data_IF_338812423118
#
_entry.id   IF_338812423118
#
_cell.length_a   1.000
_cell.length_b   1.000
_cell.length_c   1.000
_cell.angle_alpha   90.00
_cell.angle_beta   90.00
_cell.angle_gamma   90.00
#
_symmetry.space_group_name_H-M   'P 1'
#
loop_
_entity.id
_entity.type
_entity.pdbx_description
1 polymer ?
#
# COMPACT_ATOMS: atom_id res chain seq x y z
N UNK A 1 -22.43 -18.90 10.74
CA UNK A 1 -21.20 -18.22 9.73
C UNK A 1 -20.16 -18.74 9.72
N UNK A 2 -19.20 -19.69 10.23
CA UNK A 2 -18.25 -20.49 9.40
C UNK A 2 -18.32 -21.15 8.73
N UNK A 3 -19.54 -22.29 8.73
CA UNK A 3 -20.23 -22.84 8.05
C UNK A 3 -21.05 -22.39 6.83
N UNK A 4 -21.62 -20.89 6.97
CA UNK A 4 -21.90 -20.61 5.64
C UNK A 4 -21.14 -19.77 4.70
N UNK A 5 -19.57 -19.40 4.90
CA UNK A 5 -18.57 -19.00 4.20
C UNK A 5 -18.14 -20.42 3.36
N UNK A 6 -17.79 -21.57 4.34
CA UNK A 6 -17.47 -22.79 3.27
C UNK A 6 -18.20 -23.14 2.50
N UNK A 7 -19.60 -22.95 2.78
CA UNK A 7 -20.78 -23.65 2.16
C UNK A 7 -20.19 -22.72 0.40
N UNK A 8 -20.52 -21.61 0.78
CA UNK A 8 -20.77 -20.14 -0.23
C UNK A 8 -19.06 -20.46 -0.89
N UNK A 9 -18.30 -20.94 -0.65
CA UNK A 9 -16.40 -21.38 -1.18
C UNK A 9 -16.59 -22.03 -1.92
N UNK A 10 -17.32 -23.43 -1.45
CA UNK A 10 -17.27 -24.75 -2.02
C UNK A 10 -19.10 -24.22 -3.25
N UNK A 11 -19.50 -23.25 -3.51
CA UNK A 11 -20.62 -23.36 -4.37
C UNK A 11 -20.64 -22.35 -4.84
N UNK A 12 -19.82 -21.29 -5.07
CA UNK A 12 -18.95 -20.32 -5.77
C UNK A 12 -18.22 -19.79 -6.26
N UNK A 13 -17.16 -20.69 -5.80
CA UNK A 13 -15.60 -20.06 -5.86
C UNK A 13 -15.26 -21.88 -6.47
N UNK A 14 -15.01 -22.66 -5.73
CA UNK A 14 -14.61 -24.11 -6.53
C UNK A 14 -15.18 -24.39 -7.33
N UNK A 15 -16.48 -24.15 -7.73
CA UNK A 15 -17.35 -24.08 -8.94
C UNK A 15 -16.78 -23.43 -10.48
N UNK A 16 -15.81 -22.60 -10.30
CA UNK A 16 -15.61 -21.51 -10.97
C UNK A 16 -14.01 -22.00 -11.19
N UNK A 17 -13.43 -22.90 -10.49
CA UNK A 17 -11.96 -23.20 -10.76
C UNK A 17 -12.28 -24.70 -11.76
N UNK A 18 -13.37 -25.62 -10.94
CA UNK A 18 -13.47 -26.67 -11.78
C UNK A 18 -14.07 -26.13 -13.21
N UNK A 19 -14.83 -25.20 -13.62
CA UNK A 19 -15.05 -24.56 -14.61
C UNK A 19 -13.89 -24.12 -15.73
N UNK A 20 -12.65 -23.82 -14.93
CA UNK A 20 -11.98 -22.50 -15.44
C UNK A 20 -10.21 -23.85 -15.66
N UNK A 21 -10.68 -24.70 -15.74
CA UNK A 21 -9.47 -26.05 -16.04
C UNK A 21 -8.34 -25.33 -17.23
N UNK A 22 -7.30 -24.90 -16.60
CA UNK A 22 -5.89 -23.79 -17.62
C UNK A 22 -6.72 -22.86 -17.53
N UNK A 23 -6.93 -22.40 -16.64
CA UNK A 23 -6.56 -20.48 -16.38
C UNK A 23 -7.45 -20.45 -14.54
N UNK A 24 -6.16 -19.45 -14.21
CA UNK A 24 -6.55 -18.49 -12.53
C UNK A 24 -8.05 -18.36 -12.92
N UNK A 25 -7.97 -18.41 -11.46
CA UNK A 25 -9.12 -17.74 -10.70
C UNK A 25 -8.93 -17.21 -9.71
N UNK A 26 -9.50 -15.73 -9.87
CA UNK A 26 -9.53 -14.79 -8.92
C UNK A 26 -10.52 -14.53 -7.89
N UNK A 27 -10.54 -14.71 -6.65
CA UNK A 27 -11.94 -14.10 -6.06
C UNK A 27 -11.30 -13.07 -5.14
N UNK A 28 -12.11 -11.86 -5.54
CA UNK A 28 -12.28 -10.64 -4.22
C UNK A 28 -13.90 -10.66 -3.50
N UNK A 29 -13.78 -10.00 -2.77
CA UNK A 29 -14.71 -10.24 -1.73
C UNK A 29 -14.66 -8.73 -0.84
N UNK A 30 -16.15 -7.94 -0.69
CA UNK A 30 -16.59 -6.91 0.47
C UNK A 30 -17.78 -7.58 1.22
N UNK A 31 -17.32 -7.25 2.66
CA UNK A 31 -18.61 -7.66 3.78
C UNK A 31 -19.12 -6.11 4.41
N UNK A 32 -20.23 -5.74 4.93
CA UNK A 32 -20.24 -5.01 6.05
C UNK A 32 -20.22 -5.58 7.27
N UNK A 33 -20.19 -5.51 8.57
CA UNK A 33 -19.54 -5.76 10.06
C UNK A 33 -20.47 -6.70 10.63
N UNK A 34 -22.03 -6.32 9.74
CA UNK A 34 -23.17 -7.45 10.19
C UNK A 34 -23.09 -8.30 9.42
N UNK A 35 -22.30 -8.90 8.66
CA UNK A 35 -22.30 -10.01 7.50
C UNK A 35 -24.12 -10.08 6.48
N UNK A 36 -24.66 -8.75 6.74
CA UNK A 36 -25.97 -9.09 6.17
C UNK A 36 -25.47 -8.41 4.64
N UNK A 37 -24.61 -7.92 4.31
CA UNK A 37 -24.60 -7.35 2.76
C UNK A 37 -23.17 -7.72 2.25
N UNK A 38 -23.30 -8.48 0.93
CA UNK A 38 -22.15 -8.46 0.36
C UNK A 38 -21.86 -7.88 -0.97
N UNK A 39 -20.39 -7.74 -1.49
CA UNK A 39 -20.16 -7.33 -2.83
C UNK A 39 -18.90 -8.63 -2.70
N UNK A 40 -19.23 -9.14 -4.28
CA UNK A 40 -17.90 -10.06 -4.50
C UNK A 40 -17.82 -9.90 -6.09
N UNK A 41 -16.68 -10.25 -6.50
CA UNK A 41 -16.26 -10.65 -7.83
C UNK A 41 -15.10 -11.89 -8.04
N UNK A 42 -15.99 -12.82 -8.90
CA UNK A 42 -14.35 -13.66 -9.12
C UNK A 42 -14.58 -13.32 -10.93
N UNK A 43 -13.62 -13.70 -10.76
CA UNK A 43 -12.84 -14.03 -12.50
C UNK A 43 -12.21 -14.91 -12.70
N UNK A 44 -11.84 -15.74 -13.70
CA UNK A 44 -11.60 -16.61 -14.78
C UNK A 44 -10.44 -15.78 -15.54
N UNK A 45 -9.08 -16.21 -15.56
CA UNK A 45 -8.44 -15.38 -17.22
C UNK A 45 -6.69 -16.28 -17.06
N UNK A 46 -6.32 -15.79 -18.26
CA UNK A 46 -5.21 -16.57 -18.00
C UNK A 46 -3.82 -15.74 -17.72
N UNK A 47 -4.04 -15.37 -16.83
CA UNK A 47 -3.00 -14.27 -16.35
C UNK A 47 -3.12 -13.56 -15.07
N UNK A 48 -2.82 -14.44 -14.20
CA UNK A 48 -3.30 -13.83 -12.48
C UNK A 48 -3.33 -12.21 -12.21
N UNK A 49 -1.97 -11.47 -12.72
CA UNK A 49 -1.86 -10.20 -12.75
C UNK A 49 -3.51 -9.31 -13.26
N UNK A 50 -4.20 -9.73 -14.70
CA UNK A 50 -4.86 -9.47 -15.11
C UNK A 50 -5.93 -9.47 -14.67
N UNK A 51 -6.56 -10.96 -13.65
CA UNK A 51 -7.41 -11.12 -12.95
C UNK A 51 -7.63 -11.02 -11.63
N UNK A 52 -6.57 -10.59 -11.17
CA UNK A 52 -6.64 -9.83 -9.70
C UNK A 52 -7.58 -8.17 -10.35
N UNK A 53 -6.52 -7.41 -11.54
CA UNK A 53 -7.10 -5.71 -11.64
C UNK A 53 -8.90 -6.28 -12.17
N UNK A 54 -8.95 -7.08 -12.69
CA UNK A 54 -10.41 -7.16 -13.07
C UNK A 54 -10.83 -7.82 -12.35
N UNK A 55 -10.87 -8.45 -11.40
CA UNK A 55 -11.55 -8.82 -10.22
C UNK A 55 -11.65 -7.75 -9.29
N UNK A 56 -10.72 -7.44 -8.93
CA UNK A 56 -10.77 -6.27 -8.14
C UNK A 56 -11.36 -5.03 -8.40
N UNK A 57 -11.87 -4.89 -9.70
CA UNK A 57 -12.57 -3.62 -10.03
C UNK A 57 -13.88 -4.31 -10.23
N UNK A 58 -14.15 -5.11 -10.51
CA UNK A 58 -15.44 -5.75 -10.76
C UNK A 58 -16.24 -5.97 -9.45
N UNK A 59 -15.16 -6.38 -8.14
CA UNK A 59 -15.77 -6.16 -6.70
C UNK A 59 -16.00 -5.06 -6.51
N UNK A 60 -14.90 -4.15 -6.62
CA UNK A 60 -15.41 -2.79 -6.35
C UNK A 60 -16.85 -1.93 -6.66
N UNK A 61 -17.24 -1.97 -7.95
CA UNK A 61 -18.69 -2.32 -8.26
C UNK A 61 -19.45 -2.57 -7.29
N UNK A 62 -19.27 -3.71 -7.75
CA UNK A 62 -20.25 -4.69 -6.06
C UNK A 62 -20.33 -3.73 -4.96
N UNK A 63 -19.39 -3.79 -4.35
CA UNK A 63 -19.09 -3.10 -2.90
C UNK A 63 -19.25 -1.73 -3.04
N UNK A 64 -19.65 -1.06 -4.21
CA UNK A 64 -20.36 0.10 -4.14
C UNK A 64 -21.33 0.41 -4.03
N UNK A 65 -22.30 -0.84 -4.12
CA UNK A 65 -23.42 -1.27 -4.36
C UNK A 65 -24.02 -1.58 -2.89
N UNK A 66 -23.30 -2.40 -2.42
CA UNK A 66 -23.99 -3.44 -1.16
C UNK A 66 -23.47 -3.25 -0.16
N UNK A 67 -21.92 -2.98 -0.02
CA UNK A 67 -21.45 -3.20 1.36
C UNK A 67 -21.03 -1.54 1.38
N UNK A 68 -20.75 -0.71 0.73
CA UNK A 68 -19.71 0.67 1.02
C UNK A 68 -17.87 0.62 1.32
N UNK A 69 -17.46 -0.44 1.00
CA UNK A 69 -16.56 -1.33 1.85
C UNK A 69 -15.41 -1.27 0.54
N UNK A 70 -14.09 -1.56 1.01
CA UNK A 70 -12.92 -2.37 0.02
C UNK A 70 -13.26 -3.80 0.02
N UNK A 71 -12.61 -4.28 -0.96
CA UNK A 71 -12.88 -5.50 -1.78
C UNK A 71 -11.50 -6.34 -1.45
N UNK A 72 -11.40 -7.16 -0.63
CA UNK A 72 -10.43 -8.00 -0.30
C UNK A 72 -10.18 -9.05 -0.62
N UNK A 73 -8.98 -9.73 -0.82
CA UNK A 73 -8.77 -11.09 -1.53
C UNK A 73 -8.46 -12.08 -0.72
N UNK A 74 -10.11 -12.89 -1.50
CA UNK A 74 -10.23 -14.35 -1.09
C UNK A 74 -9.70 -15.13 -0.70
N UNK A 75 -9.59 -15.60 -2.24
CA UNK A 75 -8.59 -16.47 -3.14
C UNK A 75 -8.23 -16.19 -4.29
N UNK A 76 -7.17 -17.65 -4.38
CA UNK A 76 -6.75 -17.57 -5.64
C UNK A 76 -6.43 -18.67 -5.60
N UNK A 77 -7.22 -19.25 -7.15
CA UNK A 77 -7.63 -20.64 -7.31
C UNK A 77 -8.41 -21.42 -6.33
N UNK A 78 -8.28 -23.03 -5.89
CA UNK A 78 -8.98 -23.43 -5.03
C UNK A 78 -8.37 -23.17 -3.72
N UNK A 79 -7.14 -22.02 -3.64
CA UNK A 79 -6.45 -21.77 -1.84
C UNK A 79 -7.17 -20.27 -1.96
N UNK A 80 -8.00 -20.63 -0.35
CA UNK A 80 -8.43 -19.52 0.64
C UNK A 80 -6.48 -18.81 0.80
N UNK A 81 -6.99 -17.51 0.81
CA UNK A 81 -5.38 -16.59 1.27
C UNK A 81 -6.06 -15.69 2.15
N UNK A 82 -7.32 -15.39 2.13
CA UNK A 82 -8.10 -14.57 3.43
C UNK A 82 -7.07 -14.54 4.87
N UNK A 83 -7.39 -12.92 4.83
CA UNK A 83 -6.23 -13.55 6.67
C UNK A 83 -4.83 -13.84 6.57
N UNK A 84 -4.57 -14.28 5.28
CA UNK A 84 -3.02 -14.98 5.61
C UNK A 84 -2.29 -13.58 5.19
N UNK A 85 -0.74 -14.48 5.86
CA UNK A 85 0.23 -12.86 5.70
C UNK A 85 1.10 -12.93 4.01
N UNK A 86 1.27 -11.55 3.93
CA UNK A 86 1.61 -11.48 2.60
C UNK A 86 2.61 -12.37 2.17
N UNK A 87 3.45 -13.06 2.49
CA UNK A 87 4.40 -14.01 2.45
C UNK A 87 3.93 -15.49 1.80
N UNK A 88 2.54 -15.62 2.68
CA UNK A 88 1.57 -16.72 2.21
C UNK A 88 1.39 -16.73 0.94
N UNK A 89 0.47 -15.11 0.80
CA UNK A 89 0.37 -15.31 -0.80
C UNK A 89 1.23 -14.77 -1.41
N UNK A 90 2.34 -14.39 -1.51
CA UNK A 90 3.88 -14.47 -2.54
C UNK A 90 4.11 -15.59 -2.91
N UNK A 91 4.21 -16.89 -1.78
CA UNK A 91 3.92 -17.97 -2.05
C UNK A 91 3.33 -19.03 -2.64
N UNK A 92 1.93 -18.66 -2.64
CA UNK A 92 0.94 -18.90 -3.34
C UNK A 92 0.70 -18.35 -4.88
N UNK A 93 0.75 -17.09 -5.02
CA UNK A 93 1.14 -16.25 -6.36
C UNK A 93 2.58 -16.93 -7.19
N UNK A 94 3.55 -17.35 -6.45
CA UNK A 94 4.81 -18.14 -7.35
C UNK A 94 4.67 -19.17 -7.69
N UNK A 95 4.20 -20.19 -6.87
CA UNK A 95 3.67 -21.34 -7.24
C UNK A 95 3.06 -22.07 -8.45
N UNK A 96 1.94 -20.35 -8.53
CA UNK A 96 0.79 -20.40 -9.81
C UNK A 96 1.39 -19.60 -11.29
N UNK A 97 2.49 -18.91 -11.06
CA UNK A 97 3.90 -18.47 -12.03
C UNK A 97 4.75 -19.62 -12.37
N UNK A 98 4.94 -20.08 -11.29
CA UNK A 98 5.87 -21.54 -11.88
C UNK A 98 5.16 -22.62 -12.87
N UNK A 99 3.99 -22.71 -12.82
CA UNK A 99 3.08 -23.85 -13.26
C UNK A 99 2.43 -23.52 -14.90
N UNK A 100 2.39 -21.98 -14.82
CA UNK A 100 2.22 -21.02 -16.05
C UNK A 100 2.56 -21.82 -17.63
N UNK A 101 2.33 -21.85 -18.54
CA UNK A 101 2.94 -21.79 -19.49
C UNK A 101 3.95 -20.62 -19.86
N UNK A 102 5.63 -20.97 -20.05
CA UNK A 102 6.45 -20.06 -19.87
C UNK A 102 6.30 -19.03 -21.41
N UNK A 103 5.98 -19.76 -22.54
CA UNK A 103 5.93 -18.77 -23.79
C UNK A 103 4.38 -18.04 -23.38
N UNK A 104 3.52 -18.41 -22.46
CA UNK A 104 2.16 -17.11 -22.41
C UNK A 104 2.72 -15.83 -21.56
N UNK A 105 3.51 -16.27 -20.64
CA UNK A 105 3.97 -15.44 -19.60
C UNK A 105 4.57 -14.43 -20.62
N UNK A 106 5.79 -14.93 -21.11
CA UNK A 106 6.63 -14.40 -21.98
C UNK A 106 5.67 -13.04 -22.91
N UNK A 107 4.75 -13.50 -23.24
CA UNK A 107 3.92 -12.99 -24.53
C UNK A 107 3.05 -11.83 -23.57
N UNK A 108 2.32 -12.13 -22.63
CA UNK A 108 1.80 -11.07 -21.65
C UNK A 108 2.74 -10.21 -21.14
N UNK A 109 4.18 -10.24 -20.62
CA UNK A 109 5.21 -9.51 -20.00
C UNK A 109 5.62 -8.69 -21.58
N UNK A 110 6.12 -9.38 -22.80
CA UNK A 110 6.37 -8.60 -23.85
C UNK A 110 4.89 -7.32 -24.23
N UNK A 111 3.19 -7.78 -24.28
CA UNK A 111 2.68 -7.06 -24.33
C UNK A 111 2.73 -5.50 -23.00
N UNK A 112 2.84 -6.27 -21.79
CA UNK A 112 2.71 -4.79 -21.16
C UNK A 112 4.00 -3.94 -21.29
N UNK A 113 5.31 -4.87 -21.84
CA UNK A 113 6.49 -4.07 -21.90
C UNK A 113 6.04 -2.57 -23.77
N UNK A 114 5.24 -3.67 -24.66
CA UNK A 114 4.89 -3.22 -25.97
C UNK A 114 4.10 -2.13 -25.67
N UNK A 115 3.38 -1.83 -24.67
CA UNK A 115 2.93 -1.12 -24.37
C UNK A 115 3.31 0.23 -23.34
N UNK A 116 4.50 -0.53 -22.69
CA UNK A 116 5.08 0.43 -22.11
C UNK A 116 6.23 1.34 -23.25
N UNK A 117 6.35 0.45 -24.09
CA UNK A 117 7.35 1.33 -25.30
C UNK A 117 6.82 1.88 -26.42
N UNK A 118 5.11 1.85 -26.35
CA UNK A 118 4.89 2.60 -27.66
C UNK A 118 4.38 4.16 -26.18
N UNK A 119 4.30 4.09 -25.09
CA UNK A 119 4.03 5.19 -24.23
C UNK A 119 5.51 5.66 -24.10
N UNK A 120 6.20 4.83 -24.10
CA UNK A 120 7.72 5.67 -23.94
C UNK A 120 8.52 6.52 -25.35
N UNK A 121 8.19 5.46 -26.49
CA UNK A 121 8.60 6.15 -27.63
C UNK A 121 8.11 7.89 -28.23
N UNK A 122 7.50 8.41 -27.32
CA UNK A 122 7.73 10.25 -27.18
C UNK A 122 8.33 10.41 -27.02
N UNK A 123 9.22 10.52 -26.01
CA UNK A 123 10.41 11.15 -25.87
C UNK A 123 12.27 11.04 -25.94
N UNK A 124 12.56 9.83 -25.78
CA UNK A 124 14.43 9.56 -26.80
C UNK A 124 14.29 8.37 -26.97
N UNK A 125 15.37 8.43 -27.89
CA UNK A 125 16.19 7.73 -28.69
C UNK A 125 16.35 5.85 -28.65
N UNK A 126 16.51 5.57 -29.42
CA UNK A 126 16.17 3.57 -29.62
C UNK A 126 17.62 2.90 -29.40
N UNK A 127 17.58 2.30 -28.35
CA UNK A 127 18.93 0.97 -28.25
C UNK A 127 18.40 -0.29 -29.43
N UNK A 128 19.12 -0.29 -29.91
CA UNK A 128 19.34 -1.74 -31.60
C UNK A 128 18.83 -2.83 -31.02
N UNK A 129 17.78 -3.50 -31.69
CA UNK A 129 16.83 -4.38 -31.29
C UNK A 129 17.83 -6.12 -31.14
N UNK A 130 18.85 -5.99 -31.66
CA UNK A 130 19.51 -7.18 -31.24
C UNK A 130 20.79 -7.14 -30.07
N UNK A 131 20.74 -5.91 -29.38
CA UNK A 131 20.93 -6.06 -27.74
C UNK A 131 20.08 -6.45 -27.05
N UNK A 132 18.78 -6.48 -26.90
CA UNK A 132 17.05 -6.50 -26.42
C UNK A 132 17.36 -8.40 -26.60
N UNK A 133 17.41 -8.63 -27.70
CA UNK A 133 16.85 -10.76 -27.62
C UNK A 133 18.36 -11.00 -27.11
N UNK A 134 19.73 -10.53 -26.73
CA UNK A 134 21.03 -11.16 -25.88
C UNK A 134 20.66 -10.68 -24.55
N UNK A 135 19.79 -10.04 -23.69
CA UNK A 135 19.15 -10.05 -22.24
C UNK A 135 18.34 -10.66 -22.02
N UNK A 136 17.43 -11.15 -22.88
CA UNK A 136 16.36 -11.64 -23.13
C UNK A 136 16.35 -13.59 -22.49
N UNK A 137 17.24 -13.69 -22.64
CA UNK A 137 18.08 -15.12 -22.09
C UNK A 137 17.82 -15.48 -20.39
N UNK A 138 16.42 -15.51 -19.90
CA UNK A 138 16.21 -16.53 -18.92
C UNK A 138 16.78 -16.34 -17.21
N UNK A 139 17.47 -15.71 -17.14
CA UNK A 139 17.44 -15.00 -15.60
C UNK A 139 17.22 -14.33 -14.28
N UNK A 140 15.98 -13.68 -14.96
CA UNK A 140 14.98 -12.79 -13.92
C UNK A 140 13.63 -12.51 -14.19
N UNK A 141 12.87 -12.99 -14.93
CA UNK A 141 11.55 -13.30 -15.11
C UNK A 141 10.88 -13.18 -14.03
N UNK A 142 11.16 -13.68 -12.82
CA UNK A 142 9.90 -13.17 -11.66
C UNK A 142 10.68 -11.72 -11.35
N UNK A 143 12.27 -11.57 -11.21
CA UNK A 143 12.10 -10.02 -10.53
C UNK A 143 11.79 -8.96 -11.69
N UNK A 144 11.66 -9.53 -12.84
CA UNK A 144 10.71 -8.83 -13.76
C UNK A 144 9.44 -8.52 -13.60
N UNK A 145 8.62 -9.11 -13.12
CA UNK A 145 7.40 -9.24 -12.94
C UNK A 145 7.05 -8.55 -11.23
N UNK A 146 8.11 -8.32 -10.90
CA UNK A 146 8.27 -8.17 -9.27
C UNK A 146 8.44 -6.61 -9.60
N UNK A 147 9.09 -6.05 -10.91
CA UNK A 147 9.66 -4.72 -11.04
C UNK A 147 8.14 -3.88 -11.73
N UNK A 148 7.68 -4.82 -12.46
CA UNK A 148 6.30 -4.70 -13.34
C UNK A 148 4.97 -4.34 -12.23
N UNK A 149 4.81 -4.82 -11.06
CA UNK A 149 3.86 -4.63 -10.06
C UNK A 149 4.46 -3.57 -9.03
N UNK A 150 5.57 -3.20 -9.70
CA UNK A 150 5.68 -1.32 -9.06
C UNK A 150 5.44 -0.50 -10.16
N UNK A 151 5.36 -0.08 -11.29
CA UNK A 151 5.25 0.77 -12.16
C UNK A 151 3.42 0.91 -12.38
N UNK A 152 2.76 1.12 -11.42
CA UNK A 152 1.77 2.09 -11.34
C UNK A 152 2.24 3.31 -10.78
N UNK A 153 3.33 3.73 -11.28
CA UNK A 153 3.69 5.06 -10.84
C UNK A 153 3.73 6.06 -11.86
N UNK A 154 2.55 6.95 -12.21
CA UNK A 154 2.52 8.46 -12.48
C UNK A 154 2.99 9.49 -11.65
N UNK A 155 4.28 9.43 -10.86
CA UNK A 155 4.92 9.58 -9.80
C UNK A 155 6.82 9.60 -9.20
N UNK A 156 6.85 10.39 -10.50
CA UNK A 156 8.58 10.81 -10.52
C UNK A 156 8.70 12.11 -9.98
N UNK A 157 8.85 12.26 -8.37
CA UNK A 157 9.47 13.47 -7.85
C UNK A 157 10.88 13.26 -7.49
N UNK A 158 12.11 13.51 -7.48
CA UNK A 158 13.36 13.35 -7.09
C UNK A 158 13.00 14.13 -6.02
N UNK A 159 13.46 13.64 -4.79
CA UNK A 159 14.00 13.99 -3.70
C UNK A 159 15.15 14.61 -3.21
N UNK A 160 15.03 15.86 -3.60
CA UNK A 160 16.82 15.89 -3.78
C UNK A 160 17.05 16.11 -1.95
N UNK A 161 17.14 16.22 -1.25
CA UNK A 161 16.77 16.76 0.20
C UNK A 161 16.66 16.02 1.33
N UNK A 162 17.02 14.91 1.18
CA UNK A 162 16.69 13.80 2.08
C UNK A 162 17.72 13.83 3.57
N UNK A 163 17.24 14.37 4.74
CA UNK A 163 17.96 14.61 5.42
C UNK A 163 17.72 13.83 7.21
N UNK A 164 16.88 13.41 6.90
CA UNK A 164 16.25 12.46 7.88
C UNK A 164 15.62 12.80 9.30
N UNK A 165 15.42 14.49 8.75
CA UNK A 165 15.26 15.50 9.73
C UNK A 165 14.14 16.56 9.58
N UNK A 166 14.11 17.07 8.60
CA UNK A 166 13.18 17.73 7.53
C UNK A 166 12.86 16.88 6.36
N UNK A 167 12.97 15.75 5.58
CA UNK A 167 12.17 14.94 4.63
C UNK A 167 13.05 13.60 4.90
N UNK A 168 11.99 12.60 4.40
CA UNK A 168 12.38 11.01 4.35
C UNK A 168 12.10 10.26 3.19
N UNK A 169 13.13 10.53 1.91
CA UNK A 169 13.09 10.30 0.62
C UNK A 169 12.61 8.68 0.50
N UNK A 170 11.42 8.40 -0.29
CA UNK A 170 10.83 7.34 -0.52
C UNK A 170 11.01 7.45 -2.13
N UNK A 171 10.47 6.15 -2.84
CA UNK A 171 10.33 6.06 -4.45
C UNK A 171 9.60 7.53 -5.25
N UNK A 172 8.31 7.19 -4.46
CA UNK A 172 7.20 8.15 -4.93
C UNK A 172 8.44 9.85 -4.71
N UNK A 173 8.66 10.28 -4.07
CA UNK A 173 9.33 11.50 -3.79
C UNK A 173 9.94 11.93 -2.16
N UNK A 174 9.26 12.94 -1.70
CA UNK A 174 9.83 13.45 -0.11
C UNK A 174 8.35 13.26 0.81
N UNK A 175 8.61 12.33 1.81
CA UNK A 175 7.81 12.72 3.22
C UNK A 175 8.37 13.55 4.16
N UNK A 176 7.88 14.96 3.92
CA UNK A 176 8.15 15.79 5.32
C UNK A 176 7.87 15.44 6.59
N UNK A 177 8.77 16.03 7.59
CA UNK A 177 8.68 15.48 8.81
C UNK A 177 8.90 16.67 9.53
N UNK A 178 8.38 16.81 10.88
CA UNK A 178 8.85 17.87 12.11
C UNK A 178 9.62 17.04 13.19
N UNK A 179 10.12 17.42 13.77
CA UNK A 179 11.28 17.02 14.76
C UNK A 179 10.25 18.10 15.92
N UNK A 180 10.44 16.92 17.23
CA UNK A 180 10.07 18.24 18.52
C UNK A 180 11.15 17.12 19.15
N UNK A 181 11.82 18.68 20.08
CA UNK A 181 13.11 18.44 20.62
C UNK A 181 14.66 18.51 19.82
N UNK A 182 15.77 17.93 20.18
CA UNK A 182 16.65 17.48 20.18
C UNK A 182 16.62 16.03 19.62
N UNK A 183 17.14 15.93 18.28
CA UNK A 183 17.34 14.22 17.17
C UNK A 183 18.66 13.97 17.69
N UNK A 184 19.32 12.60 17.86
CA UNK A 184 20.22 11.66 18.55
C UNK A 184 20.01 10.71 17.93
N UNK A 185 21.13 10.04 17.36
CA UNK A 185 21.26 8.76 16.74
C UNK A 185 21.45 7.51 17.90
N UNK A 186 21.88 8.48 19.27
CA UNK A 186 22.13 7.44 20.39
C UNK A 186 20.74 6.95 21.08
N UNK A 187 19.76 7.75 20.96
CA UNK A 187 18.52 7.68 21.53
C UNK A 187 17.44 6.15 21.13
N UNK A 188 17.09 5.78 22.09
CA UNK A 188 16.82 4.29 21.99
C UNK A 188 14.75 4.08 21.72
N UNK A 189 14.38 5.22 21.30
CA UNK A 189 13.15 5.04 21.34
C UNK A 189 13.09 6.30 19.90
N UNK A 190 12.04 5.80 19.28
CA UNK A 190 11.69 6.44 18.13
C UNK A 190 10.19 6.73 18.21
N UNK A 191 9.71 7.72 18.03
CA UNK A 191 8.11 8.21 18.82
C UNK A 191 8.03 8.86 16.85
N UNK A 192 6.77 8.37 16.36
CA UNK A 192 6.47 9.18 15.01
C UNK A 192 4.80 9.02 15.39
N UNK A 193 4.72 10.79 14.82
CA UNK A 193 3.20 11.20 15.04
C UNK A 193 2.35 11.06 14.27
N UNK A 194 1.34 10.79 13.79
CA UNK A 194 0.51 10.47 12.42
C UNK A 194 -0.65 11.46 12.35
N UNK A 195 -0.93 12.48 12.29
CA UNK A 195 -2.32 13.74 12.67
C UNK A 195 -3.22 12.88 11.98
N UNK A 196 -4.59 14.34 12.43
CA UNK A 196 -6.08 13.44 11.34
C UNK A 196 -5.87 14.18 10.29
N UNK A 197 -7.31 13.97 9.76
CA UNK A 197 -8.02 14.47 8.65
C UNK A 197 -7.92 15.69 8.71
N UNK A 198 -7.29 16.63 7.69
CA UNK A 198 -7.46 18.19 7.31
C UNK A 198 -7.67 18.15 5.97
N UNK A 199 -9.34 19.07 6.20
CA UNK A 199 -9.89 19.45 4.66
C UNK A 199 -9.07 20.80 3.92
N UNK A 200 -8.12 20.93 4.46
CA UNK A 200 -7.88 22.35 3.83
C UNK A 200 -6.43 22.49 2.65
N UNK A 201 -6.33 23.38 2.33
CA UNK A 201 -4.62 23.51 1.51
C UNK A 201 -3.84 24.09 2.23
N UNK A 202 -4.60 24.79 3.73
CA UNK A 202 -3.58 25.38 4.29
C UNK A 202 -2.38 24.47 5.06
N UNK A 203 -0.60 25.47 5.50
CA UNK A 203 -0.18 24.59 5.84
C UNK A 203 -0.40 24.39 7.65
N UNK A 204 -0.42 22.80 7.74
CA UNK A 204 -0.60 22.40 8.94
C UNK A 204 0.18 22.62 10.17
N UNK A 205 0.08 23.79 11.20
CA UNK A 205 0.47 23.70 12.16
C UNK A 205 0.66 22.71 13.13
N UNK A 206 1.05 21.76 12.91
CA UNK A 206 0.83 20.26 13.38
C UNK A 206 0.87 20.65 14.96
N UNK A 207 2.34 21.31 15.24
CA UNK A 207 2.77 21.35 16.84
C UNK A 207 1.80 22.33 17.72
N UNK A 208 1.10 23.04 17.22
CA UNK A 208 -0.05 23.88 17.60
C UNK A 208 -1.49 23.51 17.86
N UNK A 209 -1.48 22.03 17.35
CA UNK A 209 -3.09 21.05 17.16
C UNK A 209 -2.69 20.02 17.96
N UNK A 210 -1.67 19.78 18.19
CA UNK A 210 -0.81 18.62 18.66
C UNK A 210 0.42 18.62 19.75
N UNK A 211 0.16 19.13 20.78
CA UNK A 211 0.78 19.59 21.44
C UNK A 211 1.76 18.22 22.47
N UNK A 212 2.63 17.82 22.21
CA UNK A 212 3.30 16.84 22.53
C UNK A 212 4.70 16.99 23.65
N UNK A 213 4.83 18.10 23.91
CA UNK A 213 5.96 18.95 24.59
C UNK A 213 5.99 18.10 25.96
N UNK A 214 5.24 18.02 26.86
CA UNK A 214 4.69 17.41 28.18
C UNK A 214 5.94 15.56 28.05
N UNK A 215 5.57 15.35 26.67
CA UNK A 215 5.72 13.52 26.50
C UNK A 215 7.77 13.80 26.57
N UNK A 216 8.33 14.58 26.11
CA UNK A 216 9.31 14.78 25.94
C UNK A 216 10.14 15.41 27.48
N UNK A 217 9.65 16.16 28.38
CA UNK A 217 10.09 16.52 29.45
C UNK A 217 10.37 14.62 30.27
N UNK A 218 9.10 14.34 30.45
CA UNK A 218 8.77 12.98 31.43
C UNK A 218 9.78 11.97 30.95
N UNK A 219 10.50 11.69 29.46
CA UNK A 219 10.89 10.56 29.22
C UNK A 219 12.53 11.06 29.35
N UNK A 220 13.09 11.86 29.98
CA UNK A 220 14.16 12.04 29.76
C UNK A 220 15.37 12.07 28.57
N UNK A 221 15.33 12.90 27.39
CA UNK A 221 15.88 12.52 26.43
C UNK A 221 15.78 11.92 25.48
N UNK A 222 15.56 9.97 26.08
CA UNK A 222 16.32 9.11 25.07
C UNK A 222 15.28 8.84 23.78
N UNK A 223 14.37 9.71 23.33
CA UNK A 223 12.98 9.79 22.45
C UNK A 223 13.76 10.36 20.90
N UNK A 224 13.63 10.02 20.01
CA UNK A 224 13.26 10.91 18.64
C UNK A 224 12.34 11.02 18.40
N UNK A 225 11.32 12.07 18.48
CA UNK A 225 10.39 12.34 18.18
C UNK A 225 9.68 12.65 17.27
N UNK A 226 8.79 12.65 16.04
CA UNK A 226 8.73 13.06 14.84
C UNK A 226 7.41 13.27 14.47
N UNK A 227 6.73 14.32 14.20
CA UNK A 227 5.47 14.03 13.18
C UNK A 227 5.64 13.97 11.77
N UNK A 228 4.86 13.66 11.54
CA UNK A 228 5.00 13.63 9.68
C UNK A 228 4.02 13.97 9.99
N UNK A 229 3.81 14.37 8.48
CA UNK A 229 3.04 14.61 7.15
C UNK A 229 2.63 13.66 6.45
N UNK A 230 1.52 13.62 6.55
CA UNK A 230 0.73 12.46 5.60
C UNK A 230 0.40 12.62 4.04
N UNK A 231 0.19 11.86 3.36
CA UNK A 231 0.69 12.30 1.65
C UNK A 231 -0.60 13.23 1.37
N UNK A 232 -0.01 14.43 0.44
CA UNK A 232 -0.79 14.97 0.11
C UNK A 232 -0.46 16.49 1.07
N UNK A 233 -0.48 15.95 2.81
CA UNK A 233 -0.48 17.20 3.54
C UNK A 233 1.02 18.14 3.54
N UNK A 234 0.79 18.96 4.01
CA UNK A 234 2.11 20.08 4.11
C UNK A 234 2.22 20.59 5.94
N UNK A 235 3.44 20.27 6.07
CA UNK A 235 3.72 21.47 7.82
C UNK A 235 4.21 22.74 7.42
N UNK A 236 4.27 23.22 8.17
CA UNK A 236 4.30 24.88 8.09
C UNK A 236 6.24 24.97 7.79
N UNK A 237 6.55 25.25 6.76
CA UNK A 237 7.96 25.73 6.50
C UNK A 237 8.51 24.08 5.73
N UNK A 238 7.34 23.25 5.77
CA UNK A 238 8.31 21.60 4.58
C UNK A 238 8.02 22.10 3.52
N UNK A 239 7.69 21.49 2.06
CA UNK A 239 6.97 20.93 0.90
C UNK A 239 6.06 20.27 1.56
N UNK A 240 4.91 19.61 0.42
CA UNK A 240 3.84 19.04 0.40
C UNK A 240 4.30 17.40 0.56
N UNK A 241 4.15 17.00 1.27
CA UNK A 241 4.75 15.49 1.52
C UNK A 241 3.86 14.56 -0.22
N UNK A 242 4.90 14.22 -0.79
CA UNK A 242 4.06 13.11 -1.59
C UNK A 242 2.61 12.65 -1.29
N UNK A 243 1.74 12.85 -2.20
CA UNK A 243 0.85 11.85 -2.77
C UNK A 243 -0.30 12.60 -3.94
N UNK A 244 -0.82 11.65 -3.73
CA UNK A 244 -1.89 11.83 -5.38
C UNK A 244 -2.60 13.15 -5.39
N UNK A 245 -3.03 13.57 -4.03
CA UNK A 245 -3.94 14.36 -4.09
C UNK A 245 -3.39 15.28 -2.83
N UNK A 246 -3.62 16.78 -2.84
CA UNK A 246 -3.66 17.59 -1.75
C UNK A 246 -4.50 17.42 -0.90
N UNK A 247 -4.16 17.95 0.84
CA UNK A 247 -5.02 17.54 1.59
C UNK A 247 -6.50 18.36 1.54
N UNK A 248 -6.37 19.52 0.44
CA UNK A 248 -7.89 19.99 0.69
C UNK A 248 -8.48 19.73 -0.92
N UNK A 249 -7.91 18.86 -1.61
CA UNK A 249 -8.17 17.69 -2.75
C UNK A 249 -9.00 16.74 -2.09
N UNK A 250 -8.72 16.42 -1.08
CA UNK A 250 -8.72 14.69 -0.30
C UNK A 250 -10.22 15.58 0.66
N UNK A 251 -11.30 15.97 -0.46
CA UNK A 251 -12.67 16.69 -0.15
C UNK A 251 -13.74 15.22 -0.82
N UNK A 252 -15.15 14.90 -0.12
CA UNK A 252 -16.02 13.60 -0.45
C UNK A 252 -15.79 12.32 -0.21
N UNK A 253 -17.10 11.89 -1.04
CA UNK A 253 -17.04 10.48 -0.47
C UNK A 253 -15.90 9.31 -1.25
N UNK A 254 -15.71 9.94 -2.53
CA UNK A 254 -14.56 9.19 -3.38
C UNK A 254 -13.26 9.17 -2.55
N UNK A 255 -13.05 10.65 -2.35
CA UNK A 255 -11.14 10.66 -1.99
C UNK A 255 -11.10 10.58 -0.24
N UNK A 256 -12.37 9.45 -0.30
CA UNK A 256 -12.42 8.40 1.44
C UNK A 256 -11.76 7.31 1.12
N UNK A 257 -11.78 6.98 0.04
CA UNK A 257 -11.48 5.17 -0.44
C UNK A 257 -10.15 5.83 -0.35
N UNK A 258 -9.65 6.53 -1.59
CA UNK A 258 -8.18 6.39 -1.91
C UNK A 258 -7.35 6.58 -0.94
N UNK A 259 -7.74 8.13 -0.24
CA UNK A 259 -6.94 8.64 1.38
C UNK A 259 -6.39 7.40 2.33
N UNK A 260 -7.56 6.18 2.08
CA UNK A 260 -7.95 5.53 3.13
C UNK A 260 -6.73 3.57 3.07
N UNK A 261 -6.84 3.64 1.22
CA UNK A 261 -6.11 2.58 0.62
C UNK A 261 -4.95 2.36 1.33
N UNK A 262 -4.03 0.92 0.61
CA UNK A 262 -2.87 1.07 1.07
C UNK A 262 -1.94 1.83 0.31
N UNK A 263 -2.05 2.16 -1.36
CA UNK A 263 -1.69 2.80 -2.00
C UNK A 263 -0.74 4.53 -1.43
N UNK A 264 -2.11 4.56 -0.58
CA UNK A 264 -1.51 6.28 -0.03
C UNK A 264 -0.80 5.84 1.60
N UNK A 265 -1.31 4.44 2.04
CA UNK A 265 -0.44 4.34 3.88
C UNK A 265 0.92 3.47 3.13
N UNK A 266 1.14 2.92 2.40
CA UNK A 266 2.48 2.37 1.71
C UNK A 266 3.48 3.82 1.72
N UNK A 267 3.18 5.11 1.20
CA UNK A 267 3.84 5.96 1.15
C UNK A 267 4.88 6.30 2.65
N UNK A 268 3.14 6.65 3.77
CA UNK A 268 4.10 7.00 4.84
C UNK A 268 4.76 5.79 5.17
N UNK A 269 4.48 4.13 5.63
CA UNK A 269 5.06 3.63 5.90
C UNK A 269 6.32 2.99 5.41
N UNK A 270 6.76 3.51 3.92
CA UNK A 270 8.26 3.46 3.27
C UNK A 270 9.00 4.63 4.35
N UNK A 271 8.46 5.13 4.13
CA UNK A 271 9.38 7.09 5.75
C UNK A 271 9.28 6.02 6.75
N UNK A 272 8.34 6.11 7.25
CA UNK A 272 8.55 5.00 8.98
C UNK A 272 9.70 4.09 9.16
N UNK A 273 9.59 3.08 8.14
CA UNK A 273 10.39 2.10 7.64
C UNK A 273 11.86 2.51 7.84
N UNK A 274 12.35 3.84 6.79
CA UNK A 274 13.49 4.12 6.86
C UNK A 274 13.86 5.11 8.00
N UNK A 275 12.96 5.81 8.49
CA UNK A 275 13.55 6.37 9.88
C UNK A 275 14.23 5.24 10.79
N UNK A 276 12.97 4.14 11.28
CA UNK A 276 14.05 2.96 11.91
C UNK A 276 15.01 2.45 11.34
N UNK A 277 15.29 2.48 10.49
CA UNK A 277 16.52 1.71 9.64
C UNK A 277 17.50 2.76 9.77
N UNK A 278 17.65 4.04 9.61
CA UNK A 278 18.30 5.47 9.98
C UNK A 278 18.50 5.26 11.52
N UNK A 279 17.71 5.52 12.36
CA UNK A 279 17.50 5.66 13.80
C UNK A 279 18.17 4.37 14.90
N UNK A 280 17.99 3.16 13.80
CA UNK A 280 18.20 2.10 14.77
C UNK A 280 17.41 2.10 15.98
N UNK A 281 16.63 2.29 16.69
CA UNK A 281 15.66 2.22 17.59
C UNK A 281 15.83 1.08 18.47
N UNK A 282 15.53 1.06 19.83
CA UNK A 282 15.30 -0.34 20.47
C UNK A 282 13.61 -0.38 19.94
N UNK A 283 13.11 0.11 20.50
CA UNK A 283 11.68 0.74 20.07
C UNK A 283 11.10 1.47 19.42
N UNK A 284 10.32 1.37 18.47
CA UNK A 284 9.12 2.13 17.58
C UNK A 284 7.86 2.27 18.19
N UNK A 285 7.76 3.74 18.03
CA UNK A 285 6.30 3.94 19.00
C UNK A 285 5.81 4.48 17.74
N UNK A 286 4.37 4.36 17.01
CA UNK A 286 3.60 4.74 16.34
C UNK A 286 2.87 5.76 17.07
N UNK A 287 2.16 6.73 16.97
CA UNK A 287 1.25 7.63 17.86
C UNK A 287 -0.25 7.86 16.42
N UNK A 288 -1.35 7.27 16.07
CA UNK A 288 -2.43 7.97 15.12
C UNK A 288 -3.83 8.65 15.81
N UNK A 289 -3.47 10.10 14.71
CA UNK A 289 -5.03 10.60 15.85
C UNK A 289 -5.86 10.19 14.22
N UNK A 290 -7.20 10.00 14.46
CA UNK A 290 -8.20 9.89 13.41
C UNK A 290 -7.48 8.99 12.11
N UNK A 291 -7.70 9.56 10.80
CA UNK A 291 -7.46 8.79 10.05
C UNK A 291 -5.44 8.83 9.90
N UNK A 292 -5.18 9.25 10.67
CA UNK A 292 -3.64 8.42 10.97
C UNK A 292 -3.81 7.36 11.81
N UNK A 293 -4.93 7.28 13.06
CA UNK A 293 -4.50 6.19 13.48
C UNK A 293 -5.02 4.74 12.60
N UNK A 294 -5.68 5.12 11.49
CA UNK A 294 -6.46 4.34 10.40
C UNK A 294 -5.07 4.17 9.52
N UNK A 295 -3.78 5.19 9.30
CA UNK A 295 -3.01 4.85 8.79
C UNK A 295 -2.20 3.58 9.29
N UNK A 296 -1.70 4.21 11.33
CA UNK A 296 -1.28 3.24 12.15
C UNK A 296 -1.78 1.87 11.98
N UNK A 297 -2.74 1.42 11.84
CA UNK A 297 -3.37 0.09 12.04
C UNK A 297 -3.38 -0.68 11.02
N UNK A 298 -3.70 -0.23 10.17
CA UNK A 298 -3.06 -0.85 8.22
C UNK A 298 -1.80 -0.89 8.37
N UNK A 299 -1.13 -0.25 8.40
CA UNK A 299 0.60 -0.41 8.42
C UNK A 299 0.89 -1.08 9.93
N UNK A 300 0.44 -1.43 10.89
CA UNK A 300 0.81 -2.65 11.62
C UNK A 300 0.33 -4.21 11.11
N UNK A 301 -1.08 -4.02 10.39
CA UNK A 301 -1.03 -5.42 9.96
C UNK A 301 -0.67 -5.55 8.87
N UNK A 302 -0.40 -4.79 7.75
CA UNK A 302 0.69 -5.18 6.64
C UNK A 302 1.77 -4.96 6.79
N UNK A 303 2.63 -4.59 7.72
CA UNK A 303 3.55 -4.85 7.80
C UNK A 303 4.65 -5.64 9.16
N UNK A 304 3.98 -6.64 9.13
CA UNK A 304 4.58 -6.83 11.09
C UNK A 304 6.20 -6.59 11.08
N UNK A 305 6.04 -6.53 12.51
CA UNK A 305 7.66 -6.41 13.04
C UNK A 305 8.15 -4.62 12.68
N UNK A 306 7.62 -3.85 11.90
CA UNK A 306 7.94 -2.64 11.64
C UNK A 306 7.42 -1.80 12.97
N UNK A 307 6.13 -1.73 13.78
CA UNK A 307 5.84 -0.99 14.80
C UNK A 307 5.83 -2.18 16.04
N UNK A 308 6.87 -1.26 16.94
CA UNK A 308 6.55 -2.49 18.33
C UNK A 308 5.78 -1.61 19.68
N UNK A 309 4.84 -0.61 19.22
CA UNK A 309 3.92 -0.23 19.95
C UNK A 309 3.28 1.21 19.35
N UNK A 310 1.64 0.63 18.81
CA UNK A 310 0.68 1.44 18.44
C UNK A 310 0.09 2.24 19.00
N UNK A 311 -0.50 3.46 19.31
CA UNK A 311 -1.25 3.91 19.99
C UNK A 311 -2.33 4.85 18.62
N UNK A 312 -3.44 4.66 19.40
CA UNK A 312 -4.75 4.65 18.20
C UNK A 312 -5.84 5.68 18.71
N UNK A 313 -5.84 6.96 17.90
CA UNK A 313 -6.80 8.14 18.98
C UNK A 313 -7.48 8.27 18.21
N UNK A 314 -9.12 8.08 18.60
CA UNK A 314 -10.19 8.52 17.79
C UNK A 314 -10.44 7.80 16.36
N UNK A 315 -9.80 6.63 16.37
CA UNK A 315 -10.17 5.33 14.72
C UNK A 315 -11.60 5.01 14.69
N UNK A 316 -12.34 5.44 13.63
CA UNK A 316 -13.54 4.75 13.24
C UNK A 316 -12.38 3.62 13.07
N UNK A 317 -12.35 2.15 13.88
CA UNK A 317 -11.92 1.03 13.26
C UNK A 317 -13.00 0.28 12.47
N UNK A 318 -13.92 0.83 11.83
CA UNK A 318 -15.51 0.40 10.95
C UNK A 318 -14.94 0.57 9.77
N UNK A 319 -13.72 1.39 9.16
CA UNK A 319 -13.52 1.67 7.94
C UNK A 319 -12.64 1.58 7.26
N UNK A 320 -11.76 0.62 7.28
CA UNK A 320 -11.11 -0.11 6.59
C UNK A 320 -11.70 -1.50 5.50
#
# INVERSE_FOLDING_TARGET
KLIEKEKFFKEKVLTKVTEGEGRVVVFYFSCKNNYDDWGYSINTGSDLLNTHDASYRRCMVNAKKYTQQDCFLYSIDDVVVWGKDAAFVEKVENEIYESMDPSFVLAEAAKAEDEFLSTWSDEVNPIPKNTLSRLLQQKNLLERMKKLRLKGDDWKYECTKEDFVKYVAIEEGCIGILKLGKIDKTKKKLVIFLHGDRKNDSDYNIKKEYPFSSIIKDQKENINFFYLARPGHKFNGRTRSTGKETSGEQKGNWNAIYKKSWDQIKLSARAIKKLKEHYQPDELILIGSSGGAHLTAITLGRIPGLIDKAILVGCSCTSG
#
